data_IF_206757434744
#
_entry.id   IF_206757434744
#
_cell.length_a   1.000
_cell.length_b   1.000
_cell.length_c   1.000
_cell.angle_alpha   90.00
_cell.angle_beta   90.00
_cell.angle_gamma   90.00
#
_symmetry.space_group_name_H-M   'P 1'
#
loop_
_entity.id
_entity.type
_entity.pdbx_description
1 polymer ?
#
# COMPACT_ATOMS: atom_id res chain seq x y z
N UNK A 1 32.26 -3.13 -15.56
CA UNK A 1 31.35 -2.38 -15.90
C UNK A 1 32.02 -1.03 -14.71
N UNK A 2 32.02 0.14 -15.33
CA UNK A 2 31.52 1.02 -14.98
C UNK A 2 30.15 1.39 -14.19
N UNK A 3 29.80 2.18 -13.79
CA UNK A 3 28.79 2.72 -13.40
C UNK A 3 27.17 3.07 -14.42
N UNK A 4 27.62 3.58 -15.60
CA UNK A 4 27.08 3.79 -16.63
C UNK A 4 26.69 2.54 -17.37
N UNK A 5 27.66 1.52 -17.42
CA UNK A 5 27.44 0.44 -17.87
C UNK A 5 26.01 -0.15 -16.85
N UNK A 6 26.40 -0.20 -16.19
CA UNK A 6 25.53 -0.81 -14.30
C UNK A 6 23.68 0.14 -14.94
N UNK A 7 23.76 1.00 -15.02
CA UNK A 7 22.92 2.01 -15.32
C UNK A 7 22.27 1.39 -16.73
N UNK A 8 22.64 1.34 -17.60
CA UNK A 8 22.19 0.57 -18.85
C UNK A 8 21.30 -1.33 -18.76
N UNK A 9 22.01 -1.56 -18.13
CA UNK A 9 21.84 -3.32 -17.89
C UNK A 9 20.45 -2.96 -16.53
N UNK A 10 20.42 -1.86 -15.64
CA UNK A 10 19.31 -1.94 -14.65
C UNK A 10 18.02 -1.41 -15.02
N UNK A 11 18.41 -0.46 -16.41
CA UNK A 11 17.44 -0.07 -17.02
C UNK A 11 16.60 -1.22 -18.30
N UNK A 12 17.61 -2.15 -18.43
CA UNK A 12 17.68 -3.44 -19.31
C UNK A 12 16.26 -4.30 -18.91
N UNK A 13 16.81 -4.60 -17.07
CA UNK A 13 16.49 -5.35 -16.27
C UNK A 13 15.22 -4.60 -15.57
N UNK A 14 14.92 -3.46 -16.19
CA UNK A 14 13.51 -3.24 -15.52
C UNK A 14 13.92 -2.52 -13.88
N UNK A 15 14.87 -2.43 -13.65
CA UNK A 15 15.27 -2.46 -12.13
C UNK A 15 15.36 -1.10 -11.77
N UNK A 16 14.13 -0.44 -11.57
CA UNK A 16 13.57 1.11 -11.78
C UNK A 16 14.09 1.57 -10.37
N UNK A 17 14.00 1.29 -9.14
CA UNK A 17 14.04 1.38 -7.89
C UNK A 17 15.69 1.19 -7.40
N UNK A 18 16.31 0.24 -8.11
CA UNK A 18 17.90 0.39 -8.12
C UNK A 18 18.18 1.51 -8.86
N UNK A 19 18.33 1.46 -10.15
CA UNK A 19 18.72 2.65 -10.85
C UNK A 19 18.13 3.88 -10.35
N UNK A 20 17.60 4.49 -9.47
CA UNK A 20 17.22 5.81 -9.20
C UNK A 20 18.51 5.90 -7.76
N UNK A 21 18.38 4.54 -7.19
CA UNK A 21 18.89 5.09 -5.51
C UNK A 21 20.45 4.39 -5.82
N UNK A 22 20.53 3.88 -6.61
CA UNK A 22 22.14 3.44 -6.44
C UNK A 22 23.38 4.27 -6.45
N UNK A 23 23.35 5.27 -7.01
CA UNK A 23 24.01 6.36 -6.72
C UNK A 23 24.36 6.75 -4.95
N UNK A 24 23.51 6.58 -4.60
CA UNK A 24 22.94 7.54 -2.98
C UNK A 24 23.43 6.14 -2.31
N UNK A 25 23.29 4.85 -2.41
CA UNK A 25 23.98 3.72 -1.89
C UNK A 25 24.81 3.47 -1.66
N UNK A 26 25.26 3.59 -2.54
CA UNK A 26 27.36 3.29 -2.94
C UNK A 26 27.87 4.10 -2.03
N UNK A 27 27.25 5.45 -1.82
CA UNK A 27 28.04 6.23 -1.13
C UNK A 27 27.72 6.23 0.03
N UNK A 28 26.61 5.97 0.78
CA UNK A 28 26.48 5.67 1.79
C UNK A 28 27.21 4.44 2.49
N UNK A 29 27.51 3.00 1.61
CA UNK A 29 27.64 2.06 1.98
C UNK A 29 29.63 2.62 1.94
N UNK A 30 29.96 2.93 0.92
CA UNK A 30 31.45 3.52 1.50
C UNK A 30 32.24 4.01 2.89
N UNK A 31 31.17 5.50 2.94
CA UNK A 31 30.92 6.34 4.13
C UNK A 31 30.84 5.44 5.81
N UNK A 32 30.01 4.65 5.12
CA UNK A 32 30.02 3.65 6.71
C UNK A 32 30.89 2.22 7.14
N UNK A 33 31.32 2.06 5.98
CA UNK A 33 32.12 1.04 5.73
C UNK A 33 30.91 -0.43 5.87
N UNK A 34 29.95 -0.20 5.18
CA UNK A 34 28.99 -1.17 5.27
C UNK A 34 29.15 -2.35 4.58
N UNK A 35 28.94 -4.24 5.19
CA UNK A 35 29.16 -4.66 3.90
C UNK A 35 28.87 -5.03 3.41
N UNK A 36 29.27 -6.23 2.14
CA UNK A 36 29.02 -5.79 0.76
C UNK A 36 27.33 -6.50 0.80
N UNK A 37 26.88 -7.41 1.58
CA UNK A 37 25.64 -7.68 1.96
C UNK A 37 24.58 -7.32 2.46
N UNK A 38 25.18 -6.61 3.68
CA UNK A 38 24.20 -5.44 3.92
C UNK A 38 23.36 -4.32 2.86
N UNK A 39 24.68 -3.70 1.90
CA UNK A 39 24.35 -2.90 0.84
C UNK A 39 23.50 -3.82 -0.36
N UNK A 40 24.15 -4.92 -0.29
CA UNK A 40 22.79 -5.39 -1.48
C UNK A 40 21.50 -5.59 -0.95
N UNK A 41 21.35 -6.11 -0.11
CA UNK A 41 20.10 -5.97 0.83
C UNK A 41 19.34 -4.64 0.83
N UNK A 42 20.18 -3.87 0.87
CA UNK A 42 19.25 -2.42 0.71
C UNK A 42 18.94 -1.98 -0.75
N UNK A 43 19.58 -2.02 -1.63
CA UNK A 43 19.99 -2.01 -3.14
C UNK A 43 18.35 -2.81 -3.45
N UNK A 44 18.42 -3.85 -3.17
CA UNK A 44 17.13 -4.76 -3.28
C UNK A 44 16.09 -4.55 -2.83
N UNK A 45 15.90 -4.55 -1.46
CA UNK A 45 15.12 -3.24 -0.99
C UNK A 45 14.12 -2.58 -1.68
N UNK A 46 15.15 -1.49 -2.32
CA UNK A 46 14.53 -0.64 -2.95
C UNK A 46 13.96 -0.42 -4.76
N UNK A 47 14.37 -1.68 -4.84
CA UNK A 47 13.42 -2.21 -6.09
C UNK A 47 11.88 -3.11 -5.50
N UNK A 48 12.13 -3.65 -4.87
CA UNK A 48 10.97 -3.95 -3.78
C UNK A 48 9.99 -3.54 -3.64
N UNK A 49 10.48 -2.16 -2.62
CA UNK A 49 9.52 -1.24 -2.23
C UNK A 49 8.71 -0.60 -3.72
N UNK A 50 9.73 -0.08 -4.57
CA UNK A 50 8.94 0.66 -5.96
C UNK A 50 7.93 -0.26 -6.56
N UNK A 51 8.29 -1.90 -6.55
CA UNK A 51 7.53 -2.47 -7.21
C UNK A 51 6.22 -2.22 -6.32
N UNK A 52 6.25 -2.32 -5.54
CA UNK A 52 5.07 -2.74 -4.37
C UNK A 52 4.10 -1.30 -4.29
N UNK A 53 5.25 -0.70 -4.09
CA UNK A 53 4.51 1.02 -4.28
C UNK A 53 3.79 1.09 -5.53
N UNK A 54 4.15 1.23 -6.75
CA UNK A 54 3.89 1.04 -7.97
C UNK A 54 2.87 -0.42 -8.33
N UNK A 55 2.58 -1.15 -8.12
CA UNK A 55 1.31 -1.82 -7.74
C UNK A 55 0.60 -1.27 -6.96
N UNK A 56 0.76 -1.15 -5.49
CA UNK A 56 -0.65 -0.26 -4.67
C UNK A 56 -1.08 0.67 -5.78
N UNK A 57 -0.45 1.50 -6.15
CA UNK A 57 -0.72 2.66 -6.82
C UNK A 57 -2.09 2.32 -7.59
N UNK A 58 -1.57 1.21 -8.72
CA UNK A 58 -1.96 0.99 -9.81
C UNK A 58 -3.35 0.05 -9.46
N UNK A 59 -3.23 -0.46 -8.51
CA UNK A 59 -4.67 -0.97 -7.72
C UNK A 59 -5.54 -0.07 -6.97
N UNK A 60 -5.30 1.18 -5.96
CA UNK A 60 -6.02 2.33 -6.03
C UNK A 60 -6.16 2.85 -6.98
N UNK A 61 -6.03 3.30 -8.16
CA UNK A 61 -6.50 3.94 -9.51
C UNK A 61 -7.61 2.69 -9.74
N UNK A 62 -7.72 1.48 -9.84
CA UNK A 62 -8.32 0.86 -10.52
C UNK A 62 -9.61 0.63 -9.78
N UNK A 63 -9.75 1.00 -8.21
CA UNK A 63 -10.38 1.01 -7.12
C UNK A 63 -11.50 1.66 -7.26
N UNK A 64 -11.65 2.81 -7.99
CA UNK A 64 -12.22 3.92 -8.07
C UNK A 64 -12.86 5.00 -6.73
N UNK A 65 -11.56 4.16 -5.89
CA UNK A 65 -11.81 5.10 -4.57
C UNK A 65 -11.14 6.76 -4.97
N UNK A 66 -11.93 7.76 -4.54
CA UNK A 66 -11.61 9.06 -4.28
C UNK A 66 -10.91 9.62 -3.59
N UNK A 67 -10.37 8.52 -2.16
CA UNK A 67 -9.74 9.16 -1.01
C UNK A 67 -9.29 7.92 -0.68
N UNK A 68 -8.09 7.85 0.21
CA UNK A 68 -7.05 6.62 1.14
C UNK A 68 -7.16 6.57 2.35
N UNK A 69 -8.76 6.82 3.12
CA UNK A 69 -9.98 6.48 4.18
C UNK A 69 -8.64 5.30 5.06
N UNK A 70 -8.88 6.09 6.04
CA UNK A 70 -8.15 4.76 7.10
C UNK A 70 -8.47 4.88 8.29
N UNK A 71 -8.72 3.85 8.89
CA UNK A 71 -9.49 3.85 10.18
C UNK A 71 -8.75 5.26 11.74
N UNK A 72 -7.60 5.44 10.71
CA UNK A 72 -7.17 6.25 11.76
C UNK A 72 -6.99 7.44 11.90
N UNK A 73 -8.08 7.99 10.67
CA UNK A 73 -8.75 9.69 10.14
C UNK A 73 -10.09 9.55 10.88
N UNK A 74 -9.97 8.10 11.09
CA UNK A 74 -11.90 8.05 11.59
C UNK A 74 -12.47 8.76 12.62
N UNK A 75 -13.15 10.13 12.76
CA UNK A 75 -13.46 10.56 14.05
C UNK A 75 -14.53 9.76 14.80
N UNK A 76 -14.03 8.42 15.54
CA UNK A 76 -14.64 7.91 16.44
C UNK A 76 -15.71 8.29 17.24
N UNK A 77 -15.63 10.01 17.81
CA UNK A 77 -16.55 10.33 18.75
C UNK A 77 -17.23 11.34 18.13
N UNK A 78 -17.73 11.07 16.67
CA UNK A 78 -18.44 11.38 15.80
C UNK A 78 -20.01 10.71 16.38
N UNK A 79 -20.13 9.44 16.28
CA UNK A 79 -20.98 8.76 16.54
C UNK A 79 -20.38 7.51 17.54
N UNK A 80 -20.63 7.27 18.83
CA UNK A 80 -19.88 6.57 19.88
C UNK A 80 -21.02 5.45 19.49
N UNK A 81 -21.93 5.21 18.67
CA UNK A 81 -23.15 4.32 18.42
C UNK A 81 -22.83 3.17 17.69
N UNK A 82 -21.50 3.72 16.91
CA UNK A 82 -20.56 3.16 15.73
C UNK A 82 -19.92 1.92 16.42
N UNK A 83 -20.19 0.19 16.29
CA UNK A 83 -19.92 -0.32 16.70
C UNK A 83 -18.07 -0.86 16.36
N UNK A 84 -17.28 -0.24 16.97
CA UNK A 84 -16.15 -0.01 16.83
C UNK A 84 -15.30 -1.56 16.17
N UNK A 85 -15.69 -2.43 17.64
CA UNK A 85 -15.19 -4.06 17.15
C UNK A 85 -15.61 -4.98 15.68
N UNK A 86 -16.59 -4.53 15.53
CA UNK A 86 -17.33 -5.08 14.13
C UNK A 86 -16.62 -4.34 12.90
N UNK A 87 -16.68 -2.46 12.78
CA UNK A 87 -15.40 -2.31 12.06
C UNK A 87 -13.97 -2.85 11.91
N UNK A 88 -13.45 -3.11 12.65
CA UNK A 88 -12.63 -3.51 12.65
C UNK A 88 -12.17 -4.86 12.35
N UNK A 89 -13.63 -6.06 12.79
CA UNK A 89 -13.43 -6.97 11.69
C UNK A 89 -13.39 -7.05 11.01
N UNK A 90 -14.22 -6.38 10.58
CA UNK A 90 -14.68 -6.41 8.75
C UNK A 90 -13.27 -5.56 7.81
N UNK A 91 -12.23 -4.87 8.62
CA UNK A 91 -10.87 -4.08 8.17
C UNK A 91 -9.86 -5.09 8.37
N UNK A 92 -9.96 -6.27 9.21
CA UNK A 92 -9.18 -7.56 8.86
C UNK A 92 -9.55 -8.04 7.44
N UNK A 93 -10.72 -8.00 6.74
CA UNK A 93 -11.16 -8.78 5.57
C UNK A 93 -11.43 -10.08 5.63
N UNK A 94 -11.67 -10.83 6.37
CA UNK A 94 -11.24 -12.41 7.09
C UNK A 94 -13.07 -12.58 6.00
N UNK A 95 -13.60 -11.73 6.10
CA UNK A 95 -14.95 -12.10 5.01
C UNK A 95 -14.87 -12.41 3.55
N UNK A 96 -13.45 -11.41 3.26
CA UNK A 96 -13.57 -11.92 1.59
C UNK A 96 -12.71 -13.42 1.66
N UNK A 97 -12.19 -13.77 3.01
CA UNK A 97 -11.15 -14.80 2.83
C UNK A 97 -12.05 -15.88 2.77
N UNK A 98 -13.03 -15.63 3.42
CA UNK A 98 -14.01 -17.08 3.78
C UNK A 98 -15.16 -17.03 2.88
N UNK A 99 -15.00 -15.70 1.52
CA UNK A 99 -16.25 -15.89 0.56
C UNK A 99 -17.69 -15.55 0.97
N UNK A 100 -17.32 -14.77 2.09
CA UNK A 100 -18.94 -13.70 2.33
C UNK A 100 -18.78 -12.78 1.94
N UNK A 101 -20.02 -11.98 2.91
CA UNK A 101 -20.14 -10.20 2.28
C UNK A 101 -20.35 -9.69 3.85
N UNK A 102 -19.92 -8.18 3.56
CA UNK A 102 -20.01 -7.64 4.40
C UNK A 102 -21.52 -6.42 4.55
N UNK A 103 -22.04 -6.22 5.24
CA UNK A 103 -23.62 -5.67 5.11
C UNK A 103 -23.37 -4.03 6.22
N UNK A 104 -23.11 -3.16 5.99
CA UNK A 104 -23.08 -1.78 6.83
C UNK A 104 -24.35 -0.98 6.74
N UNK A 105 -25.39 -1.05 7.64
CA UNK A 105 -26.57 -1.05 8.08
C UNK A 105 -26.39 0.55 8.66
N UNK A 106 -27.36 1.29 8.09
CA UNK A 106 -27.39 2.26 9.51
C UNK A 106 -28.41 3.87 8.60
N UNK A 107 -28.61 4.56 9.96
CA UNK A 107 -29.29 5.71 9.26
C UNK A 107 -27.95 7.00 8.64
N UNK A 108 -28.55 7.70 7.38
CA UNK A 108 -28.09 8.77 6.48
C UNK A 108 -26.79 9.70 7.57
N UNK A 109 -25.60 9.55 6.93
CA UNK A 109 -24.83 10.67 7.79
C UNK A 109 -23.67 10.04 9.45
N UNK A 110 -24.23 8.72 9.46
CA UNK A 110 -23.49 7.82 10.58
C UNK A 110 -22.05 7.34 10.18
N UNK A 111 -21.61 8.31 9.05
CA UNK A 111 -19.85 7.35 8.59
C UNK A 111 -19.79 5.68 7.93
N UNK A 112 -20.89 5.23 7.31
CA UNK A 112 -20.75 4.21 6.30
C UNK A 112 -20.53 4.26 5.44
N UNK A 113 -20.06 5.21 4.58
CA UNK A 113 -19.13 5.28 3.31
C UNK A 113 -17.72 5.41 3.89
N UNK A 114 -17.57 6.18 4.99
CA UNK A 114 -16.46 6.36 5.85
C UNK A 114 -15.88 4.92 5.73
N UNK A 115 -16.40 4.22 6.56
CA UNK A 115 -16.21 2.59 7.17
C UNK A 115 -15.79 1.96 5.95
N UNK A 116 -16.75 1.86 4.60
CA UNK A 116 -16.77 0.82 3.81
C UNK A 116 -15.56 1.99 2.69
N UNK A 117 -15.12 2.75 2.66
CA UNK A 117 -14.12 2.99 1.72
C UNK A 117 -12.48 3.02 2.42
N UNK A 118 -12.81 2.69 3.91
CA UNK A 118 -11.53 2.43 4.53
C UNK A 118 -11.12 1.02 4.36
N UNK A 119 -12.49 -0.04 4.60
CA UNK A 119 -11.95 -0.92 4.36
C UNK A 119 -11.75 -1.63 2.67
N UNK A 120 -12.66 -1.19 2.01
CA UNK A 120 -12.21 -1.09 0.30
C UNK A 120 -10.46 -0.66 -0.16
N UNK A 121 -10.14 0.52 0.82
CA UNK A 121 -8.84 0.60 0.65
C UNK A 121 -7.60 0.28 1.35
N UNK A 122 -8.24 -0.79 2.54
CA UNK A 122 -7.47 -2.07 3.00
C UNK A 122 -7.11 -3.13 2.18
N UNK A 123 -8.64 -3.14 1.48
CA UNK A 123 -8.57 -4.37 0.45
C UNK A 123 -7.28 -4.55 -0.64
N UNK A 124 -6.96 -2.85 -1.11
CA UNK A 124 -6.56 -2.58 -2.36
C UNK A 124 -5.47 -3.04 -1.97
N UNK A 125 -4.97 -2.59 -0.36
CA UNK A 125 -3.39 -2.83 0.33
C UNK A 125 -3.17 -4.19 0.37
N UNK A 126 -4.02 -5.44 0.54
CA UNK A 126 -3.91 -6.31 0.68
C UNK A 126 -3.86 -7.43 -0.45
N UNK A 127 -4.00 -6.90 -1.42
CA UNK A 127 -4.01 -7.38 -2.99
C UNK A 127 -4.90 -7.76 -3.55
N UNK A 128 -6.42 -7.37 -2.99
CA UNK A 128 -7.68 -7.12 -3.28
C UNK A 128 -8.04 -6.81 -4.66
N UNK A 129 -8.82 -6.75 -5.91
CA UNK A 129 -9.19 -6.30 -6.88
C UNK A 129 -10.35 -5.78 -6.36
N UNK A 130 -10.43 -4.39 -5.90
CA UNK A 130 -11.81 -3.53 -6.00
C UNK A 130 -12.28 -2.34 -6.80
N UNK A 131 -13.55 -2.36 -7.15
CA UNK A 131 -13.87 -1.41 -7.14
C UNK A 131 -14.99 -0.84 -6.16
N UNK A 132 -15.06 0.35 -5.98
CA UNK A 132 -16.21 1.63 -5.47
C UNK A 132 -16.51 1.80 -6.35
N UNK A 133 -18.42 2.10 -5.51
CA UNK A 133 -19.43 2.48 -6.64
C UNK A 133 -20.07 3.22 -5.97
N UNK A 134 -20.57 4.50 -6.11
CA UNK A 134 -21.99 4.86 -5.44
C UNK A 134 -23.17 4.89 -6.38
N UNK A 135 -24.07 4.90 -6.12
CA UNK A 135 -25.72 4.80 -6.99
C UNK A 135 -26.39 5.79 -7.08
#
# INVERSE_FOLDING_TARGET
MNLADIDRALRQLRLSGIAATLPTRVLQAQASQQPFLETLGQILQDELDRRRTRLNERRFKLSCLDERLTFAEFDWSFNPKVPRAACFELHTLKFIADGGNALIIGKPGTGKSHVAKAIAYEATLQGYRVRYAEA
#
